data_IF_113882504190
#
_entry.id   IF_113882504190
#
_cell.length_a   1.000
_cell.length_b   1.000
_cell.length_c   1.000
_cell.angle_alpha   90.00
_cell.angle_beta   90.00
_cell.angle_gamma   90.00
#
_symmetry.space_group_name_H-M   'P 1'
#
loop_
_entity.id
_entity.type
_entity.pdbx_description
1 polymer ?
#
# COMPACT_ATOMS: atom_id res chain seq x y z
N UNK A 1 -2.85 8.05 33.91
CA UNK A 1 -2.26 6.85 33.73
C UNK A 1 -4.15 5.99 32.83
N UNK A 2 -3.84 4.85 31.87
CA UNK A 2 -4.44 4.22 31.39
C UNK A 2 -5.93 3.80 32.78
N UNK A 3 -5.20 3.31 33.73
CA UNK A 3 -6.33 3.20 34.85
C UNK A 3 -7.12 4.33 35.37
N UNK A 4 -6.88 5.13 34.67
CA UNK A 4 -8.17 6.93 35.13
C UNK A 4 -9.05 7.02 33.91
N UNK A 5 -9.05 6.17 32.62
CA UNK A 5 -9.96 6.40 31.80
C UNK A 5 -11.10 5.37 31.89
N UNK A 6 -12.18 6.48 31.90
CA UNK A 6 -13.73 5.29 31.89
C UNK A 6 -13.96 5.00 30.28
N UNK A 7 -13.71 6.01 29.42
CA UNK A 7 -13.91 5.49 27.77
C UNK A 7 -13.18 6.15 26.76
N UNK A 8 -12.99 5.45 25.49
CA UNK A 8 -12.35 6.29 24.26
C UNK A 8 -13.49 6.66 23.52
N UNK A 9 -13.54 8.10 22.89
CA UNK A 9 -14.21 8.08 21.75
C UNK A 9 -13.27 8.76 20.45
N UNK A 10 -13.71 7.96 19.42
CA UNK A 10 -13.13 8.37 18.17
C UNK A 10 -14.17 9.34 16.99
N UNK A 11 -13.58 10.27 17.08
CA UNK A 11 -14.56 11.15 16.23
C UNK A 11 -13.28 11.59 14.75
N UNK A 12 -14.63 11.33 13.65
CA UNK A 12 -13.85 11.46 12.48
C UNK A 12 -14.76 13.03 11.50
N UNK A 13 -13.98 13.73 11.36
CA UNK A 13 -14.65 15.16 11.14
C UNK A 13 -15.59 16.28 12.14
N UNK A 14 -15.62 16.00 13.10
CA UNK A 14 -16.40 15.97 14.39
C UNK A 14 -17.62 15.17 14.86
N UNK A 15 -17.71 14.03 13.93
CA UNK A 15 -19.15 13.09 14.13
C UNK A 15 -18.34 11.99 15.27
N UNK A 16 -18.91 11.56 16.00
CA UNK A 16 -18.85 10.16 16.56
C UNK A 16 -18.71 9.13 16.03
N UNK A 17 -17.41 8.49 15.49
CA UNK A 17 -17.86 6.90 14.90
C UNK A 17 -17.44 5.99 15.51
N UNK A 18 -17.01 6.10 17.08
CA UNK A 18 -16.76 4.82 17.19
C UNK A 18 -16.74 5.04 19.45
N UNK A 19 -17.17 4.39 20.21
CA UNK A 19 -16.60 4.13 21.40
C UNK A 19 -15.95 2.78 21.94
N UNK A 20 -15.12 3.09 22.40
CA UNK A 20 -14.23 2.33 22.69
C UNK A 20 -13.76 2.35 24.02
N UNK A 21 -13.97 0.84 24.88
CA UNK A 21 -14.07 1.06 26.44
C UNK A 21 -12.32 0.83 26.63
N UNK A 22 -11.67 0.54 27.70
CA UNK A 22 -10.16 0.62 28.26
C UNK A 22 -10.01 -0.83 28.58
N UNK A 23 -8.97 -1.49 27.98
CA UNK A 23 -8.66 -2.79 28.13
C UNK A 23 -7.02 -2.57 29.04
N UNK A 24 -6.47 -3.90 29.59
CA UNK A 24 -5.18 -4.06 29.86
C UNK A 24 -4.48 -3.53 28.79
N UNK A 25 -5.06 -3.75 27.83
CA UNK A 25 -3.86 -3.74 26.43
C UNK A 25 -3.54 -2.31 26.21
N UNK A 26 -1.88 -2.02 25.72
CA UNK A 26 -1.19 -0.99 25.80
C UNK A 26 -1.86 -0.20 24.20
N UNK A 27 -2.44 -0.79 23.03
CA UNK A 27 -3.23 -0.93 22.26
C UNK A 27 -4.57 -1.42 22.12
N UNK A 28 -5.51 -0.34 21.43
CA UNK A 28 -6.64 -0.70 21.13
C UNK A 28 -6.51 -0.49 19.63
N UNK A 29 -7.85 -0.79 19.02
CA UNK A 29 -8.43 -0.29 17.62
C UNK A 29 -9.44 -0.81 17.64
N UNK A 30 -10.38 -0.15 16.76
CA UNK A 30 -12.02 0.40 16.39
C UNK A 30 -11.48 0.65 15.06
N UNK A 31 -12.57 0.04 14.09
CA UNK A 31 -13.03 0.36 12.53
C UNK A 31 -14.11 1.08 12.43
N UNK A 32 -13.86 1.78 11.54
CA UNK A 32 -14.85 2.70 11.17
C UNK A 32 -15.30 2.57 9.52
N UNK A 33 -16.68 2.89 8.96
CA UNK A 33 -16.53 3.34 7.38
C UNK A 33 -16.72 4.49 6.78
N UNK A 34 -16.27 4.86 5.68
CA UNK A 34 -16.62 5.89 5.57
C UNK A 34 -16.56 6.20 3.64
N UNK A 35 -17.37 6.34 3.10
CA UNK A 35 -17.78 6.60 1.27
C UNK A 35 -17.34 7.76 0.64
N UNK A 36 -16.89 8.59 1.60
CA UNK A 36 -16.77 10.02 1.45
C UNK A 36 -14.70 10.28 0.82
N UNK A 37 -14.67 10.66 -0.48
CA UNK A 37 -13.48 10.94 -0.88
C UNK A 37 -13.01 12.17 -1.07
N UNK A 38 -12.61 12.33 0.53
CA UNK A 38 -11.80 13.85 0.84
C UNK A 38 -10.48 13.71 1.86
N UNK A 39 -10.29 14.67 2.10
CA UNK A 39 -9.01 14.77 3.33
C UNK A 39 -10.34 14.46 4.42
N UNK A 40 -9.64 13.96 5.53
CA UNK A 40 -10.45 14.03 6.87
C UNK A 40 -9.44 13.71 7.93
N UNK A 41 -10.26 14.45 8.94
CA UNK A 41 -9.08 14.45 9.90
C UNK A 41 -10.16 13.51 11.58
N UNK A 42 -8.96 12.84 12.12
CA UNK A 42 -9.52 12.15 13.50
C UNK A 42 -8.88 12.49 14.87
N UNK A 43 -9.48 12.21 15.97
CA UNK A 43 -9.32 12.48 16.68
C UNK A 43 -9.62 11.72 18.08
N UNK A 44 -8.89 11.44 19.38
CA UNK A 44 -9.92 10.65 19.96
C UNK A 44 -9.89 11.32 21.62
N UNK A 45 -10.99 11.07 21.92
CA UNK A 45 -11.57 12.06 23.14
C UNK A 45 -11.40 11.11 24.14
N UNK A 46 -10.40 10.95 25.30
CA UNK A 46 -10.26 9.88 26.32
C UNK A 46 -11.09 10.71 27.53
N UNK A 47 -12.34 10.39 28.01
CA UNK A 47 -13.00 10.86 29.35
C UNK A 47 -12.56 9.94 30.34
N UNK A 48 -12.12 10.68 31.36
CA UNK A 48 -11.14 10.16 32.90
C UNK A 48 -12.40 9.95 33.37
N UNK A 49 -12.34 8.80 34.80
CA UNK A 49 -13.15 8.20 35.25
C UNK A 49 -14.02 10.04 36.39
N UNK A 50 -13.01 10.82 36.46
CA UNK A 50 -13.63 12.38 37.19
C UNK A 50 -14.26 13.26 36.20
N UNK A 51 -14.80 12.81 34.92
CA UNK A 51 -15.63 13.73 34.19
C UNK A 51 -14.76 14.49 32.90
N UNK A 52 -13.28 14.55 33.40
CA UNK A 52 -12.31 15.36 32.66
C UNK A 52 -12.55 14.56 31.20
N UNK A 53 -11.76 15.58 30.14
CA UNK A 53 -11.68 15.01 28.54
C UNK A 53 -10.20 15.39 28.39
N UNK A 54 -9.67 14.56 27.91
CA UNK A 54 -8.41 14.98 27.08
C UNK A 54 -8.45 14.49 25.76
N UNK A 55 -7.99 15.44 24.55
CA UNK A 55 -8.09 14.81 23.21
C UNK A 55 -6.91 14.57 22.53
N UNK A 56 -6.22 13.79 22.44
CA UNK A 56 -5.56 14.16 21.01
C UNK A 56 -5.32 15.18 19.86
N UNK A 57 -3.89 15.26 19.18
CA UNK A 57 -4.03 15.75 18.27
C UNK A 57 -4.65 15.44 17.18
N UNK A 58 -5.28 16.45 15.81
CA UNK A 58 -5.89 15.60 14.77
C UNK A 58 -4.85 15.23 13.89
N UNK A 59 -5.38 14.05 13.53
CA UNK A 59 -4.50 13.08 12.30
C UNK A 59 -5.25 13.48 11.08
N UNK A 60 -4.62 13.73 10.06
CA UNK A 60 -5.41 13.77 9.05
C UNK A 60 -5.23 12.29 8.15
N UNK A 61 -6.55 12.12 7.21
CA UNK A 61 -6.50 10.64 6.08
C UNK A 61 -7.23 11.29 5.02
N UNK A 62 -6.94 10.54 4.54
CA UNK A 62 -7.53 10.65 3.16
C UNK A 62 -8.46 8.92 2.74
N UNK A 63 -9.44 9.26 2.05
CA UNK A 63 -10.36 8.12 1.65
C UNK A 63 -10.49 8.52 0.18
N UNK A 64 -9.61 7.92 -0.47
CA UNK A 64 -9.57 8.11 -2.46
C UNK A 64 -9.01 6.61 -3.03
N UNK A 65 -9.50 6.28 -4.09
CA UNK A 65 -8.75 5.07 -4.70
C UNK A 65 -7.87 5.32 -5.47
N UNK A 66 -7.69 6.45 -5.99
CA UNK A 66 -6.27 7.70 -6.11
C UNK A 66 -4.86 7.16 -5.82
N UNK A 67 -4.05 7.16 -6.81
CA UNK A 67 -2.75 6.86 -6.29
C UNK A 67 -1.92 7.52 -7.17
N UNK A 68 -0.66 7.99 -6.56
CA UNK A 68 0.61 8.42 -7.54
C UNK A 68 1.52 7.97 -7.86
N UNK A 69 2.45 7.59 -9.11
CA UNK A 69 3.47 7.24 -9.23
C UNK A 69 4.81 7.99 -9.49
N UNK A 70 5.58 8.00 -8.23
CA UNK A 70 6.50 9.35 -8.20
C UNK A 70 7.62 8.70 -8.18
N UNK A 71 8.67 9.32 -9.71
CA UNK A 71 9.64 8.82 -9.19
C UNK A 71 10.59 9.75 -8.24
N UNK A 72 11.91 8.96 -7.66
CA UNK A 72 12.69 9.55 -7.07
C UNK A 72 13.77 10.75 -7.51
N UNK A 73 13.68 10.96 -8.80
CA UNK A 73 13.88 12.09 -9.68
C UNK A 73 13.39 13.48 -8.70
N UNK A 74 11.83 13.17 -8.88
CA UNK A 74 10.79 14.08 -9.12
C UNK A 74 10.45 14.89 -7.70
N UNK A 75 10.87 13.96 -6.76
CA UNK A 75 11.07 14.09 -4.99
C UNK A 75 11.63 15.42 -5.16
N UNK A 76 12.49 16.16 -5.30
CA UNK A 76 12.52 17.47 -4.99
C UNK A 76 11.74 18.39 -5.46
N UNK A 77 10.79 18.13 -7.20
CA UNK A 77 10.07 19.05 -7.16
C UNK A 77 8.83 19.10 -6.39
N UNK A 78 7.78 20.15 -6.32
CA UNK A 78 6.76 20.50 -5.54
C UNK A 78 5.56 19.72 -5.46
N UNK A 79 5.90 18.14 -5.90
CA UNK A 79 4.71 17.43 -5.98
C UNK A 79 4.41 17.16 -4.07
N UNK A 80 2.78 17.84 -4.46
CA UNK A 80 1.99 17.85 -2.96
C UNK A 80 1.08 16.69 -2.97
N UNK A 81 1.20 15.63 -2.70
CA UNK A 81 0.01 14.76 -2.76
C UNK A 81 -1.07 15.16 -2.33
N UNK A 82 -1.45 15.92 -1.24
CA UNK A 82 -1.80 16.74 -0.19
C UNK A 82 -3.36 17.43 -1.62
N UNK A 83 -2.64 18.09 -2.22
CA UNK A 83 -3.65 19.16 -3.36
C UNK A 83 -4.04 17.97 -4.88
N UNK A 84 -3.28 16.94 -5.05
CA UNK A 84 -3.95 15.98 -5.95
C UNK A 84 -5.21 14.89 -5.47
N UNK A 85 -5.11 15.03 -3.92
CA UNK A 85 -6.07 14.29 -3.63
C UNK A 85 -5.95 12.74 -3.35
N UNK A 86 -4.74 12.03 -3.23
CA UNK A 86 -4.35 10.60 -2.97
C UNK A 86 -4.16 9.97 -1.72
N UNK A 87 -4.13 8.80 -1.93
CA UNK A 87 -4.17 8.24 -0.57
C UNK A 87 -2.91 7.24 -0.70
N UNK A 88 -2.49 6.65 -1.76
CA UNK A 88 -0.94 5.73 -1.75
C UNK A 88 -0.07 6.22 -3.10
N UNK A 89 0.71 5.82 -3.32
CA UNK A 89 1.88 5.90 -4.19
C UNK A 89 2.31 4.80 -4.12
N UNK A 90 3.31 4.96 -5.33
CA UNK A 90 4.39 3.87 -5.73
C UNK A 90 5.62 4.85 -6.14
N UNK A 91 6.48 4.00 -6.75
CA UNK A 91 7.92 5.22 -6.88
C UNK A 91 9.11 3.89 -7.53
N UNK A 92 8.43 2.60 -8.19
CA UNK A 92 8.95 1.87 -9.00
C UNK A 92 10.43 1.52 -7.86
N UNK A 93 10.07 1.22 -6.76
CA UNK A 93 10.91 0.28 -5.94
C UNK A 93 10.27 -0.37 -4.68
N UNK A 94 11.08 -1.05 -4.26
CA UNK A 94 10.39 -1.72 -2.70
C UNK A 94 10.71 -0.85 -1.15
N UNK A 95 11.44 0.25 -1.81
CA UNK A 95 11.77 0.73 -0.29
C UNK A 95 10.63 2.22 -0.55
N UNK A 96 9.83 2.67 0.58
CA UNK A 96 9.25 4.07 0.68
C UNK A 96 10.60 5.08 0.71
N UNK A 97 9.60 5.87 0.46
CA UNK A 97 10.90 7.66 0.41
C UNK A 97 11.12 7.58 1.90
N UNK A 98 10.34 7.51 2.69
CA UNK A 98 10.37 7.08 4.23
C UNK A 98 11.93 6.48 4.37
N UNK A 99 11.80 5.19 4.26
CA UNK A 99 12.57 4.50 4.02
C UNK A 99 13.80 4.60 3.26
N UNK A 100 13.79 5.35 2.30
CA UNK A 100 15.02 6.20 1.58
C UNK A 100 15.20 7.39 2.35
N UNK A 101 14.96 7.87 3.64
CA UNK A 101 15.29 8.67 4.41
C UNK A 101 15.65 10.45 3.32
N UNK A 102 14.19 10.35 2.93
CA UNK A 102 14.10 11.51 1.61
C UNK A 102 13.54 12.67 2.82
N UNK A 103 14.11 13.85 2.53
CA UNK A 103 13.29 15.04 2.87
C UNK A 103 12.05 15.69 2.92
N UNK A 104 11.27 15.20 1.88
CA UNK A 104 10.08 15.25 1.84
C UNK A 104 9.56 14.50 2.19
N UNK A 105 9.13 14.96 3.30
CA UNK A 105 7.62 14.27 4.19
C UNK A 105 5.96 13.84 4.37
N UNK A 106 5.90 14.60 2.87
CA UNK A 106 4.61 15.11 2.63
C UNK A 106 4.17 13.51 1.85
N UNK A 107 4.85 12.51 1.79
CA UNK A 107 4.39 11.21 1.35
C UNK A 107 4.32 10.06 2.70
N UNK A 108 4.90 10.15 3.96
CA UNK A 108 5.35 9.51 4.69
C UNK A 108 3.73 9.07 5.38
N UNK A 109 2.24 10.30 5.29
CA UNK A 109 1.14 9.54 5.60
C UNK A 109 0.63 9.08 4.93
N UNK A 110 0.90 8.74 3.41
CA UNK A 110 0.55 8.21 2.10
C UNK A 110 0.82 6.47 2.71
N UNK A 111 -0.19 5.42 2.03
CA UNK A 111 -0.08 4.35 1.43
C UNK A 111 0.84 3.93 0.49
N UNK A 112 2.02 3.19 0.80
CA UNK A 112 2.99 2.93 0.22
C UNK A 112 2.99 1.66 -0.06
N UNK A 113 3.10 1.74 -1.57
CA UNK A 113 2.73 0.49 -2.41
C UNK A 113 3.83 -0.29 -3.20
N UNK A 114 5.29 -1.29 -2.22
CA UNK A 114 6.28 -1.22 -2.92
C UNK A 114 6.12 -2.11 -4.72
N UNK A 115 7.53 -2.11 -5.04
CA UNK A 115 6.94 -3.16 -6.74
C UNK A 115 8.57 -4.14 -6.80
N UNK A 116 8.38 -5.03 -6.93
CA UNK A 116 9.17 -5.69 -7.46
C UNK A 116 9.68 -4.95 -8.99
N UNK A 117 10.38 -4.64 -9.21
CA UNK A 117 10.69 -3.67 -10.80
C UNK A 117 10.60 -5.08 -11.96
N UNK A 118 12.27 -5.42 -11.03
CA UNK A 118 12.58 -6.58 -12.33
C UNK A 118 13.61 -7.97 -11.76
N UNK A 119 14.04 -8.43 -12.71
CA UNK A 119 15.14 -9.50 -12.02
C UNK A 119 16.13 -8.84 -11.53
N UNK A 120 16.23 -7.39 -11.75
CA UNK A 120 17.78 -6.52 -10.91
C UNK A 120 17.77 -6.06 -9.68
N UNK A 121 16.25 -6.36 -9.44
CA UNK A 121 16.53 -6.00 -8.18
C UNK A 121 16.71 -7.43 -7.18
N UNK A 122 17.60 -6.65 -6.35
CA UNK A 122 17.95 -8.03 -5.43
C UNK A 122 17.47 -9.06 -4.33
N UNK A 123 17.65 -10.24 -4.67
CA UNK A 123 16.49 -11.30 -3.47
C UNK A 123 15.35 -11.29 -3.22
N UNK A 124 14.43 -11.62 -4.03
CA UNK A 124 12.50 -11.87 -3.59
C UNK A 124 12.48 -11.92 -2.07
N UNK A 125 13.40 -12.88 -1.42
CA UNK A 125 13.12 -13.21 -0.14
C UNK A 125 13.34 -11.50 1.04
N UNK A 126 14.38 -10.93 0.49
CA UNK A 126 14.42 -9.34 1.11
C UNK A 126 13.59 -8.36 1.04
N UNK A 127 12.88 -8.55 0.02
CA UNK A 127 11.60 -7.89 -0.28
C UNK A 127 10.34 -7.75 -0.05
N UNK A 128 10.43 -9.53 0.32
CA UNK A 128 9.10 -10.32 0.63
C UNK A 128 8.93 -9.94 2.56
N UNK A 129 10.24 -9.79 2.87
CA UNK A 129 10.78 -10.13 4.54
C UNK A 129 10.59 -8.00 5.05
N UNK A 130 10.78 -7.83 4.03
CA UNK A 130 11.11 -5.92 4.21
C UNK A 130 9.38 -5.39 4.37
N UNK A 131 8.61 -5.91 2.79
CA UNK A 131 7.04 -5.60 3.38
C UNK A 131 6.39 -6.63 4.44
N UNK A 132 6.45 -7.94 4.31
CA UNK A 132 5.58 -8.16 5.87
C UNK A 132 5.78 -7.01 6.83
N UNK A 133 7.64 -7.41 7.37
CA UNK A 133 7.68 -6.59 8.31
C UNK A 133 7.33 -5.32 8.59
N UNK A 134 7.32 -4.39 7.47
CA UNK A 134 6.38 -2.93 7.50
C UNK A 134 4.86 -3.15 7.37
N UNK A 135 4.66 -4.27 7.28
CA UNK A 135 2.92 -4.64 7.37
C UNK A 135 2.16 -3.90 6.07
N UNK A 136 3.35 -3.83 4.87
CA UNK A 136 2.01 -3.45 3.93
C UNK A 136 1.32 -4.49 2.99
N UNK A 137 0.52 -3.91 2.67
CA UNK A 137 -0.66 -4.64 2.21
C UNK A 137 -0.84 -5.43 1.14
N UNK A 138 -0.33 -4.63 0.02
CA UNK A 138 -0.30 -4.80 -1.30
C UNK A 138 1.34 -4.79 -2.06
N UNK A 139 1.75 -5.59 -3.24
CA UNK A 139 3.16 -5.21 -3.47
C UNK A 139 2.57 -5.77 -5.09
N UNK A 140 3.22 -4.38 -5.80
CA UNK A 140 3.25 -4.61 -7.71
C UNK A 140 4.34 -5.75 -7.68
N UNK A 141 3.88 -6.42 -8.78
CA UNK A 141 4.98 -7.13 -9.37
C UNK A 141 5.39 -6.95 -10.87
N UNK A 142 6.34 -6.74 -11.26
CA UNK A 142 7.33 -6.83 -12.67
C UNK A 142 7.34 -5.66 -13.42
N UNK A 143 7.70 -4.39 -13.59
CA UNK A 143 6.85 -3.94 -14.93
C UNK A 143 8.08 -3.84 -16.02
N UNK A 144 6.45 -3.90 -16.99
CA UNK A 144 7.01 -3.75 -18.34
C UNK A 144 7.67 -5.09 -18.46
N UNK A 145 7.32 -6.42 -18.71
CA UNK A 145 8.16 -7.86 -18.78
C UNK A 145 8.38 -7.82 -20.06
N UNK A 146 7.33 -7.11 -20.80
CA UNK A 146 7.19 -7.69 -22.74
C UNK A 146 7.89 -6.67 -23.02
N UNK A 147 8.33 -5.56 -22.66
CA UNK A 147 9.48 -4.48 -23.32
C UNK A 147 10.89 -4.77 -23.21
N UNK A 148 11.99 -4.99 -23.58
CA UNK A 148 13.03 -4.77 -23.75
C UNK A 148 14.15 -4.29 -22.74
N UNK A 149 13.44 -3.18 -22.91
CA UNK A 149 14.50 -1.91 -22.04
C UNK A 149 13.55 -1.77 -21.26
N UNK A 150 12.71 -2.32 -20.41
CA UNK A 150 12.24 -2.52 -19.07
C UNK A 150 12.25 -4.14 -18.28
N UNK A 151 11.76 -4.36 -17.49
CA UNK A 151 11.81 -6.02 -16.54
C UNK A 151 12.60 -7.10 -17.71
N UNK A 152 12.07 -6.37 -18.84
CA UNK A 152 12.60 -7.92 -19.93
C UNK A 152 12.57 -9.03 -19.64
N UNK A 153 11.37 -9.49 -18.90
CA UNK A 153 11.19 -11.35 -18.40
C UNK A 153 10.12 -11.72 -19.35
N UNK A 154 10.77 -12.69 -20.14
CA UNK A 154 9.97 -13.76 -21.18
C UNK A 154 8.57 -14.48 -20.03
N UNK A 155 8.08 -14.84 -20.79
CA UNK A 155 6.55 -15.49 -20.33
C UNK A 155 7.22 -16.94 -19.25
N UNK A 156 7.51 -17.44 -20.09
CA UNK A 156 7.99 -18.86 -19.42
C UNK A 156 9.16 -18.72 -18.40
N UNK A 157 9.65 -17.80 -18.33
CA UNK A 157 10.13 -17.35 -16.78
C UNK A 157 9.53 -16.95 -15.86
N UNK A 158 9.09 -15.99 -16.25
CA UNK A 158 8.10 -15.22 -15.61
C UNK A 158 7.05 -16.05 -15.07
N UNK A 159 6.80 -17.32 -15.05
CA UNK A 159 5.66 -18.29 -14.29
C UNK A 159 6.74 -18.72 -12.93
N UNK A 160 7.89 -18.77 -13.11
CA UNK A 160 8.80 -19.59 -12.05
C UNK A 160 8.90 -18.15 -10.97
N UNK A 161 9.27 -17.32 -11.52
CA UNK A 161 8.65 -15.68 -10.58
C UNK A 161 7.72 -15.55 -10.05
N UNK A 162 6.86 -15.23 -10.58
CA UNK A 162 5.62 -15.37 -9.88
C UNK A 162 5.16 -16.42 -9.12
N UNK A 163 5.69 -17.58 -9.55
CA UNK A 163 5.72 -18.97 -8.39
C UNK A 163 6.56 -18.78 -6.78
N UNK A 164 7.49 -17.96 -7.28
CA UNK A 164 8.53 -17.67 -6.05
C UNK A 164 7.70 -16.36 -5.07
N UNK A 165 6.81 -15.30 -6.06
CA UNK A 165 6.23 -14.48 -5.43
C UNK A 165 5.15 -15.07 -4.41
N UNK A 166 4.31 -15.85 -5.54
CA UNK A 166 3.01 -16.68 -4.16
C UNK A 166 3.30 -17.59 -3.24
N UNK A 167 4.56 -17.95 -3.55
CA UNK A 167 5.07 -18.75 -1.96
C UNK A 167 5.59 -17.86 -0.77
N UNK A 168 6.07 -16.86 -1.41
CA UNK A 168 6.89 -15.96 -0.43
C UNK A 168 5.81 -14.72 0.27
N UNK A 169 4.17 -14.48 -0.21
CA UNK A 169 3.66 -13.34 -0.24
C UNK A 169 3.12 -13.17 1.21
N UNK A 170 2.86 -14.48 1.77
CA UNK A 170 2.14 -14.16 3.33
C UNK A 170 0.59 -13.75 2.84
N UNK A 171 0.18 -13.10 3.63
CA UNK A 171 -1.31 -11.90 3.78
C UNK A 171 -0.65 -10.88 2.75
N UNK A 172 -0.04 -10.53 2.19
CA UNK A 172 0.38 -9.47 1.12
C UNK A 172 -0.15 -9.89 -0.09
N UNK A 173 -1.27 -8.60 -0.70
CA UNK A 173 -2.05 -8.70 -1.97
C UNK A 173 -1.50 -8.61 -3.28
N UNK A 174 -0.69 -9.60 -3.72
CA UNK A 174 0.08 -9.27 -5.46
C UNK A 174 -0.73 -8.86 -6.28
N UNK A 175 -0.47 -7.36 -6.94
CA UNK A 175 -0.32 -7.35 -8.26
C UNK A 175 0.15 -8.19 -9.14
N UNK A 176 -0.50 -8.20 -10.15
CA UNK A 176 -0.11 -9.01 -11.72
C UNK A 176 1.35 -8.29 -12.29
N UNK A 177 2.18 -9.35 -13.11
CA UNK A 177 2.94 -7.97 -13.66
C UNK A 177 2.45 -7.18 -14.65
N UNK A 178 2.58 -5.99 -14.65
CA UNK A 178 2.13 -4.82 -15.73
C UNK A 178 2.84 -4.90 -16.77
N UNK A 179 2.05 -5.55 -17.78
CA UNK A 179 2.30 -5.13 -18.68
C UNK A 179 2.53 -3.96 -19.89
N UNK A 180 3.08 -3.73 -20.48
CA UNK A 180 2.91 -2.32 -21.41
C UNK A 180 1.53 -1.13 -21.76
N UNK A 181 0.95 -2.49 -22.71
CA UNK A 181 -0.09 -1.78 -23.50
C UNK A 181 -1.20 -3.06 -23.29
N UNK A 182 -1.92 -3.37 -22.12
CA UNK A 182 -2.98 -4.49 -21.65
C UNK A 182 -4.20 -4.01 -22.49
N UNK A 183 -4.94 -5.34 -23.62
CA UNK A 183 -5.08 -6.27 -23.67
C UNK A 183 -3.96 -6.37 -24.76
N UNK A 184 -4.06 -5.25 -25.94
CA UNK A 184 -4.31 -5.24 -27.14
C UNK A 184 -2.66 -5.65 -27.82
N UNK A 185 -1.83 -5.13 -27.05
CA UNK A 185 -0.20 -5.34 -27.88
C UNK A 185 0.51 -6.45 -27.10
N UNK A 186 0.41 -6.24 -25.95
CA UNK A 186 0.92 -7.76 -25.21
C UNK A 186 0.56 -8.37 -24.50
N UNK A 187 -0.74 -8.90 -25.65
CA UNK A 187 -1.52 -10.56 -25.49
C UNK A 187 -0.56 -11.52 -25.91
N UNK A 188 0.62 -10.80 -26.89
CA UNK A 188 1.70 -12.02 -27.02
C UNK A 188 2.70 -12.98 -26.17
N UNK A 189 2.58 -11.83 -24.84
CA UNK A 189 3.49 -12.19 -23.84
C UNK A 189 2.16 -12.74 -22.88
N UNK A 190 1.36 -11.92 -22.34
CA UNK A 190 0.37 -12.20 -21.55
C UNK A 190 -0.28 -14.13 -21.56
N UNK A 191 -0.38 -14.35 -22.44
CA UNK A 191 -1.51 -15.16 -23.27
C UNK A 191 -0.57 -16.35 -22.88
N UNK A 192 0.87 -16.81 -23.09
CA UNK A 192 1.70 -17.50 -22.82
C UNK A 192 2.05 -17.75 -21.23
N UNK A 193 2.04 -16.56 -20.73
CA UNK A 193 1.80 -16.46 -19.23
C UNK A 193 1.02 -17.13 -18.39
N UNK A 194 -0.55 -16.40 -18.51
CA UNK A 194 -1.67 -16.80 -17.93
C UNK A 194 -1.45 -18.17 -18.05
N UNK A 195 -1.68 -19.00 -19.45
CA UNK A 195 -1.78 -20.23 -19.94
C UNK A 195 -0.53 -21.28 -18.95
N UNK A 196 0.37 -20.70 -19.20
CA UNK A 196 1.80 -21.61 -18.21
C UNK A 196 1.43 -21.97 -16.69
N UNK A 197 0.19 -21.13 -15.69
CA UNK A 197 0.21 -21.09 -14.70
C UNK A 197 -1.15 -21.93 -14.22
N UNK A 198 -0.12 -22.72 -13.08
CA UNK A 198 -1.67 -23.38 -11.98
C UNK A 198 -2.97 -22.81 -11.98
N UNK A 199 -4.00 -23.62 -11.57
CA UNK A 199 -5.19 -23.09 -10.72
C UNK A 199 -4.75 -22.03 -9.67
N UNK A 200 -4.26 -22.37 -8.84
CA UNK A 200 -3.69 -21.95 -7.29
C UNK A 200 -3.05 -20.88 -7.72
N UNK A 201 -2.09 -20.88 -8.84
CA UNK A 201 -0.83 -19.27 -9.32
C UNK A 201 -1.46 -18.41 -9.80
N UNK A 202 -2.87 -18.60 -10.38
CA UNK A 202 -3.66 -17.43 -10.86
C UNK A 202 -4.58 -16.78 -10.02
N UNK A 203 -5.56 -17.73 -9.15
CA UNK A 203 -6.23 -17.37 -7.51
C UNK A 203 -5.12 -16.67 -7.10
N UNK A 204 -4.07 -16.94 -6.48
CA UNK A 204 -2.99 -15.87 -6.07
C UNK A 204 -3.04 -14.34 -6.11
N UNK A 205 -3.60 -13.93 -7.63
CA UNK A 205 -3.55 -13.06 -8.03
C UNK A 205 -4.17 -12.01 -7.54
N UNK A 206 -4.35 -11.01 -7.01
CA UNK A 206 -5.27 -10.31 -6.01
C UNK A 206 -6.03 -9.12 -6.95
N UNK A 207 -5.31 -8.64 -7.78
CA UNK A 207 -5.40 -7.58 -8.96
C UNK A 207 -4.89 -7.40 -9.66
N UNK A 208 -4.87 -6.96 -11.38
CA UNK A 208 -4.56 -6.66 -12.41
C UNK A 208 -4.03 -5.72 -12.74
N UNK A 209 -2.61 -5.36 -12.64
CA UNK A 209 -2.16 -3.92 -12.84
C UNK A 209 -2.06 -4.05 -14.32
N UNK A 210 -2.06 -2.83 -14.90
CA UNK A 210 -2.38 -2.23 -16.35
C UNK A 210 -1.58 -1.12 -16.48
N UNK A 211 -1.07 -0.90 -17.76
CA UNK A 211 -0.93 0.28 -18.28
C UNK A 211 -1.59 0.61 -19.72
N UNK A 212 -1.44 2.12 -20.02
CA UNK A 212 -2.27 2.18 -20.75
C UNK A 212 -1.83 3.98 -21.70
#
# INVERSE_FOLDING_TARGET
TLTDVSQYKVYVDGDLRATVSPSSDKTMSTEFYTTQVSEHNVYVVATLKNGSNVQTANRRFYVTKKGVCVNTKDMGTAVDPASMNVGWYYNWDWKSFKDMNFSNKKFDDLEFVPMIWGDSMTETSEIFDNVKSKGYKYLLAYNEPDLKWESNVRPDVMQYRWNDCVNNKGNVRLGSPAVSVFPTWSNDWWTPFWNSMAADKKNAMSFIAVHS
#
